data_IF_631840970236
#
_entry.id   IF_631840970236
#
_cell.length_a   1.000
_cell.length_b   1.000
_cell.length_c   1.000
_cell.angle_alpha   90.00
_cell.angle_beta   90.00
_cell.angle_gamma   90.00
#
_symmetry.space_group_name_H-M   'P 1'
#
loop_
_entity.id
_entity.type
_entity.pdbx_description
1 polymer ?
#
# COMPACT_ATOMS: atom_id res chain seq x y z
N UNK A 1 -3.06 3.57 49.72
CA UNK A 1 -2.33 1.99 50.04
C UNK A 1 -3.38 1.79 48.63
N UNK A 2 -3.27 1.60 47.47
CA UNK A 2 -3.70 1.15 46.64
C UNK A 2 -2.84 0.42 45.44
N UNK A 3 -2.18 -0.65 46.13
CA UNK A 3 -1.13 -1.23 45.84
C UNK A 3 -2.54 -2.89 45.60
N UNK A 4 -2.58 -2.69 43.87
CA UNK A 4 -3.16 -4.48 43.61
C UNK A 4 -4.05 -4.10 42.14
N UNK A 5 -3.65 -3.45 41.17
CA UNK A 5 -4.31 -3.75 39.79
C UNK A 5 -3.32 -3.76 38.95
N UNK A 6 -2.49 -4.72 38.72
CA UNK A 6 -1.35 -5.15 37.85
C UNK A 6 -0.90 -6.59 37.94
N UNK A 7 -2.05 -6.97 38.64
CA UNK A 7 -2.21 -8.78 38.52
C UNK A 7 -3.33 -9.13 36.83
N UNK A 8 -2.46 -9.49 35.88
CA UNK A 8 -2.90 -10.30 34.76
C UNK A 8 -3.95 -9.41 33.65
N UNK A 9 -3.02 -8.66 33.18
CA UNK A 9 -3.96 -8.12 31.67
C UNK A 9 -4.84 -9.31 31.08
N UNK A 10 -3.99 -10.33 31.18
CA UNK A 10 -4.49 -11.94 30.58
C UNK A 10 -6.06 -12.27 31.19
N UNK A 11 -6.23 -12.17 32.75
CA UNK A 11 -7.63 -12.45 33.27
C UNK A 11 -8.81 -11.79 32.67
N UNK A 12 -8.26 -10.28 32.75
CA UNK A 12 -9.62 -9.08 32.22
C UNK A 12 -9.64 -9.14 30.79
N UNK A 13 -8.80 -10.31 29.69
CA UNK A 13 -9.35 -10.21 28.25
C UNK A 13 -9.00 -8.90 27.72
N UNK A 14 -7.83 -8.54 28.03
CA UNK A 14 -7.18 -7.38 27.46
C UNK A 14 -6.34 -7.87 26.47
N UNK A 15 -6.53 -7.26 25.25
CA UNK A 15 -5.58 -7.90 23.71
C UNK A 15 -4.01 -7.92 24.13
N UNK A 16 -3.25 -8.66 23.84
CA UNK A 16 -1.95 -8.88 24.50
C UNK A 16 -0.98 -8.62 22.90
N UNK A 17 -1.33 -8.94 22.17
CA UNK A 17 -0.91 -9.31 20.90
C UNK A 17 -0.20 -8.55 20.30
N UNK A 18 0.86 -8.49 20.05
CA UNK A 18 1.60 -7.43 19.03
C UNK A 18 1.12 -6.59 17.92
N UNK A 19 0.83 -5.31 17.52
CA UNK A 19 0.41 -4.64 16.82
C UNK A 19 1.34 -4.09 16.47
N UNK A 20 1.52 -3.78 15.19
CA UNK A 20 2.17 -2.39 14.60
C UNK A 20 1.25 -1.63 13.81
N UNK A 21 1.46 0.35 13.86
CA UNK A 21 1.28 0.95 13.10
C UNK A 21 1.97 1.56 12.41
N UNK A 22 1.38 2.54 11.14
CA UNK A 22 2.61 3.27 10.56
C UNK A 22 1.91 4.88 10.69
N UNK A 23 2.22 5.67 11.35
CA UNK A 23 1.62 7.14 11.07
C UNK A 23 2.86 8.22 10.16
N UNK A 24 1.95 8.54 9.35
CA UNK A 24 0.38 8.24 8.51
C UNK A 24 0.89 6.84 7.86
N UNK A 25 -0.31 6.00 7.92
CA UNK A 25 -0.47 4.70 7.06
C UNK A 25 -0.38 4.84 6.06
N UNK A 26 -0.69 5.34 5.03
CA UNK A 26 -0.61 5.50 3.01
C UNK A 26 0.98 6.22 2.96
N UNK A 27 1.29 5.56 2.24
CA UNK A 27 3.05 6.39 1.36
C UNK A 27 2.66 6.37 0.44
N UNK A 28 2.64 7.51 -0.07
CA UNK A 28 2.66 7.85 -1.52
C UNK A 28 3.23 9.22 -1.42
N UNK A 29 4.06 8.69 -3.16
CA UNK A 29 5.01 9.61 -3.91
C UNK A 29 4.28 10.01 -4.92
N UNK A 30 5.03 11.11 -5.62
CA UNK A 30 4.48 11.97 -6.47
C UNK A 30 5.37 11.61 -7.75
N UNK A 31 5.37 11.68 -8.97
CA UNK A 31 6.12 11.12 -10.45
C UNK A 31 7.64 11.48 -9.80
N UNK A 32 7.83 12.61 -8.93
CA UNK A 32 9.04 13.55 -8.79
C UNK A 32 10.10 12.79 -7.79
N UNK A 33 9.29 11.83 -7.14
CA UNK A 33 9.65 11.82 -5.57
C UNK A 33 9.22 11.91 -4.95
N UNK A 34 8.89 13.51 -4.77
CA UNK A 34 8.56 13.98 -3.63
C UNK A 34 6.75 13.33 -2.74
N UNK A 35 6.65 13.66 -1.70
CA UNK A 35 5.60 13.05 -0.64
C UNK A 35 4.00 14.13 -1.51
N UNK A 36 3.20 13.15 -1.07
CA UNK A 36 1.69 14.22 -2.02
C UNK A 36 1.46 15.89 -1.28
N UNK A 37 2.65 15.79 0.25
CA UNK A 37 2.38 17.26 0.67
C UNK A 37 3.78 17.52 0.29
N UNK A 38 4.37 17.35 -0.56
CA UNK A 38 5.68 18.03 -1.02
C UNK A 38 6.81 18.02 -0.60
N UNK A 39 6.70 17.23 0.18
CA UNK A 39 7.95 16.78 0.80
C UNK A 39 9.07 16.12 0.00
N UNK A 40 10.56 16.20 0.67
CA UNK A 40 11.53 14.98 -0.36
C UNK A 40 11.62 13.73 0.53
N UNK A 41 10.72 13.51 1.38
CA UNK A 41 11.41 12.53 1.96
C UNK A 41 9.44 11.95 2.66
N UNK A 42 9.04 10.86 2.77
CA UNK A 42 8.25 9.88 3.86
C UNK A 42 8.85 9.82 4.78
N UNK A 43 8.30 10.56 6.44
CA UNK A 43 8.57 10.12 7.66
C UNK A 43 7.57 10.21 8.05
N UNK A 44 7.44 8.74 8.39
CA UNK A 44 6.60 7.77 9.60
C UNK A 44 6.71 7.42 10.61
N UNK A 45 5.98 7.28 11.89
CA UNK A 45 6.22 7.07 12.99
C UNK A 45 5.74 5.94 13.74
N UNK A 46 6.44 4.64 13.65
CA UNK A 46 5.87 3.39 13.90
C UNK A 46 5.60 2.85 15.45
N UNK A 47 4.47 2.92 15.52
CA UNK A 47 4.23 2.10 16.63
C UNK A 47 3.81 0.85 16.90
N UNK A 48 4.47 -0.02 18.25
CA UNK A 48 4.25 -0.81 18.28
C UNK A 48 3.90 -1.25 19.78
N UNK A 49 2.74 -1.55 19.91
CA UNK A 49 1.51 -1.77 20.94
C UNK A 49 1.48 -3.79 21.15
N UNK A 50 1.54 -3.90 22.65
CA UNK A 50 1.03 -2.78 23.79
C UNK A 50 2.55 -1.91 23.89
N UNK A 51 2.22 -0.58 24.57
CA UNK A 51 3.56 -0.27 24.15
C UNK A 51 4.23 -0.30 26.28
N UNK A 52 4.94 -0.92 26.29
CA UNK A 52 5.90 -1.11 27.58
C UNK A 52 7.05 -0.24 27.26
N UNK A 53 7.21 1.07 28.41
CA UNK A 53 8.22 1.74 28.02
C UNK A 53 9.53 1.17 28.09
N UNK A 54 10.19 1.84 26.67
CA UNK A 54 11.48 1.91 26.51
C UNK A 54 11.89 0.07 25.95
N UNK A 55 11.17 -1.05 25.59
CA UNK A 55 11.59 -1.79 25.25
C UNK A 55 10.95 -2.21 23.67
N UNK A 56 10.36 -1.72 23.04
CA UNK A 56 10.24 -2.28 20.98
C UNK A 56 11.20 -1.35 20.48
N UNK A 57 11.83 -2.45 20.02
CA UNK A 57 13.07 -2.31 18.91
C UNK A 57 12.12 -3.15 17.73
N UNK A 58 12.17 -2.43 16.33
CA UNK A 58 11.81 -2.92 15.02
C UNK A 58 12.81 -2.53 14.13
N UNK A 59 12.89 -3.02 13.24
CA UNK A 59 13.46 -2.76 11.76
C UNK A 59 11.82 -2.85 10.59
N UNK A 60 13.17 -1.90 9.48
CA UNK A 60 11.91 -1.66 8.39
C UNK A 60 12.67 -1.89 7.51
N UNK A 61 12.11 -2.60 6.19
CA UNK A 61 12.61 -3.01 5.05
C UNK A 61 11.74 -2.74 3.62
N UNK A 62 11.99 -2.45 2.70
CA UNK A 62 11.89 -2.30 1.61
C UNK A 62 12.12 -2.90 0.58
N UNK A 63 11.13 -3.53 -0.58
CA UNK A 63 10.85 -4.53 -1.53
C UNK A 63 11.29 -3.89 -2.52
N UNK A 64 11.70 -2.77 -2.82
CA UNK A 64 11.84 -1.83 -4.26
C UNK A 64 12.78 -1.21 -4.49
N UNK A 65 13.62 -1.40 -5.45
CA UNK A 65 14.90 -0.66 -5.69
C UNK A 65 15.19 0.91 -5.73
N UNK A 66 13.22 1.40 -6.15
CA UNK A 66 13.32 2.93 -6.67
C UNK A 66 13.18 3.28 -5.04
N UNK A 67 12.93 2.81 -4.02
CA UNK A 67 13.00 3.43 -2.98
C UNK A 67 13.66 2.88 -1.89
N UNK A 68 14.79 4.19 -1.52
CA UNK A 68 15.40 3.94 -0.43
C UNK A 68 14.98 3.98 1.27
N UNK A 69 14.59 2.71 1.90
CA UNK A 69 14.14 2.63 3.22
C UNK A 69 15.58 2.97 4.85
N UNK A 70 15.09 3.83 5.38
CA UNK A 70 16.12 4.08 6.14
C UNK A 70 14.89 4.49 7.91
N UNK A 71 15.93 4.71 9.32
CA UNK A 71 15.39 5.27 10.23
C UNK A 71 16.33 6.54 10.50
N UNK A 72 15.50 7.21 10.96
CA UNK A 72 15.63 8.46 11.38
C UNK A 72 15.08 8.58 12.79
N UNK A 73 15.11 10.06 13.46
CA UNK A 73 14.53 11.01 14.53
C UNK A 73 13.54 11.58 14.63
N UNK A 74 12.67 11.82 14.76
CA UNK A 74 11.83 13.21 14.85
C UNK A 74 11.23 13.34 16.25
N UNK A 75 10.98 14.69 16.60
CA UNK A 75 10.48 15.67 17.51
C UNK A 75 8.84 15.50 17.34
N UNK A 76 8.41 14.90 18.04
CA UNK A 76 6.38 14.90 18.16
C UNK A 76 6.04 15.50 19.32
N UNK A 77 5.64 16.93 18.94
CA UNK A 77 5.09 17.51 20.64
C UNK A 77 3.21 16.99 20.59
N UNK A 78 3.16 16.63 21.90
CA UNK A 78 2.20 16.47 22.47
C UNK A 78 1.95 17.37 22.70
N UNK A 79 -0.05 18.39 22.94
CA UNK A 79 -0.46 18.98 23.83
C UNK A 79 -0.89 18.28 24.93
N UNK A 80 -1.20 18.28 25.57
CA UNK A 80 -2.04 17.97 26.77
C UNK A 80 -3.46 18.81 26.59
N UNK A 81 -4.69 18.03 26.53
CA UNK A 81 -5.78 18.50 26.33
C UNK A 81 -6.25 19.44 27.29
N UNK A 82 -5.66 18.71 28.52
CA UNK A 82 -6.38 19.59 29.61
C UNK A 82 -5.79 20.41 30.44
N UNK A 83 -4.54 20.08 29.86
CA UNK A 83 -3.42 21.58 31.46
C UNK A 83 -2.90 22.55 29.88
N UNK A 84 -3.32 22.17 28.53
CA UNK A 84 -2.50 22.86 27.70
C UNK A 84 -0.49 22.30 27.39
N UNK A 85 -0.33 21.74 28.47
CA UNK A 85 1.00 21.57 28.43
C UNK A 85 1.40 20.95 27.04
N UNK A 86 2.84 21.35 26.32
CA UNK A 86 3.20 20.73 25.09
C UNK A 86 4.62 20.16 25.55
N UNK A 87 4.51 18.34 25.65
CA UNK A 87 5.76 17.77 26.05
C UNK A 87 6.33 17.36 24.39
N UNK A 88 7.54 17.67 24.05
CA UNK A 88 8.12 17.00 23.11
C UNK A 88 9.01 15.71 23.11
N UNK A 89 8.67 14.47 22.80
CA UNK A 89 8.78 13.20 22.58
C UNK A 89 10.00 12.98 21.58
N UNK A 90 10.88 12.83 21.58
CA UNK A 90 12.02 12.02 20.48
C UNK A 90 11.56 10.17 20.01
N UNK A 91 11.28 10.47 19.06
CA UNK A 91 10.87 9.16 18.51
C UNK A 91 11.43 8.44 17.17
N UNK A 92 11.60 7.13 17.41
CA UNK A 92 12.41 6.84 16.10
C UNK A 92 11.43 6.83 14.88
N UNK A 93 11.64 6.96 13.57
CA UNK A 93 10.43 7.27 13.00
C UNK A 93 11.36 6.27 11.63
N UNK A 94 10.58 5.39 10.64
CA UNK A 94 10.78 5.33 9.06
C UNK A 94 10.93 6.43 8.14
N UNK A 95 11.81 6.77 7.50
CA UNK A 95 12.17 7.54 6.53
C UNK A 95 12.13 6.76 5.05
N UNK A 96 11.26 7.31 3.80
CA UNK A 96 11.30 6.80 2.77
C UNK A 96 11.59 7.57 1.79
N UNK A 97 12.85 7.32 0.96
CA UNK A 97 13.34 8.15 -0.20
C UNK A 97 12.99 7.44 -1.19
N UNK A 98 12.07 8.21 -1.94
CA UNK A 98 11.78 7.65 -3.78
C UNK A 98 12.83 8.64 -4.48
N UNK A 99 13.02 7.56 -5.95
CA UNK A 99 14.11 8.03 -6.76
C UNK A 99 12.47 8.44 -7.65
N UNK A 100 12.77 9.84 -8.83
CA UNK A 100 11.81 9.88 -9.63
C UNK A 100 11.21 9.01 -10.52
N UNK A 101 9.98 9.01 -11.34
CA UNK A 101 9.38 7.75 -11.95
C UNK A 101 8.77 8.33 -13.08
N UNK A 102 9.80 8.13 -14.09
CA UNK A 102 9.50 8.80 -15.98
C UNK A 102 8.63 7.77 -16.30
N UNK A 103 8.16 6.30 -15.83
CA UNK A 103 7.45 5.56 -16.45
C UNK A 103 5.99 5.57 -15.81
N UNK A 104 5.60 4.37 -15.73
CA UNK A 104 3.90 4.19 -15.27
C UNK A 104 4.11 4.17 -13.36
N UNK A 105 2.43 4.30 -13.08
CA UNK A 105 2.80 4.29 -11.87
C UNK A 105 3.49 3.03 -11.00
N UNK A 106 4.10 3.36 -10.55
CA UNK A 106 4.60 1.65 -9.60
C UNK A 106 4.47 1.67 -8.04
N UNK A 107 4.08 0.27 -7.38
CA UNK A 107 3.77 0.02 -5.89
C UNK A 107 4.87 -0.50 -5.53
N UNK A 108 5.09 -0.62 -3.90
CA UNK A 108 5.96 -1.89 -3.76
C UNK A 108 5.44 -1.94 -1.93
N UNK A 109 6.12 -2.65 -1.54
CA UNK A 109 5.86 -3.16 0.44
C UNK A 109 6.68 -2.51 0.86
N UNK A 110 6.59 -1.57 2.18
CA UNK A 110 7.12 -1.54 3.16
C UNK A 110 6.95 -2.66 4.25
N UNK A 111 7.98 -3.44 4.89
CA UNK A 111 7.53 -4.37 5.82
C UNK A 111 8.11 -3.91 7.07
N UNK A 112 7.69 -3.87 8.47
CA UNK A 112 8.06 -3.67 9.55
C UNK A 112 8.43 -4.73 10.38
N UNK A 113 9.47 -5.20 10.78
CA UNK A 113 9.01 -6.45 12.01
C UNK A 113 9.43 -5.97 13.66
N UNK A 114 8.74 -6.43 14.46
CA UNK A 114 9.47 -6.03 15.72
C UNK A 114 10.37 -7.24 16.39
N UNK A 115 10.56 -6.77 17.59
CA UNK A 115 11.33 -7.54 18.63
C UNK A 115 11.23 -9.08 18.51
N UNK A 116 9.67 -9.01 18.86
CA UNK A 116 9.25 -10.12 19.12
C UNK A 116 9.15 -11.25 17.51
N UNK A 117 9.34 -10.87 16.56
CA UNK A 117 9.14 -11.44 15.44
C UNK A 117 7.49 -10.98 14.80
N UNK A 118 6.89 -10.28 15.41
CA UNK A 118 5.32 -9.77 14.78
C UNK A 118 6.26 -8.86 13.45
N UNK A 119 5.32 -9.18 11.97
CA UNK A 119 5.59 -8.38 10.84
C UNK A 119 4.25 -7.78 10.57
N UNK A 120 4.47 -6.77 9.95
CA UNK A 120 3.23 -5.75 9.34
C UNK A 120 4.15 -5.63 8.04
N UNK A 121 2.88 -5.20 7.14
CA UNK A 121 3.51 -4.71 5.96
C UNK A 121 2.78 -3.74 5.44
N UNK A 122 3.08 -2.48 4.94
CA UNK A 122 2.24 -1.40 4.24
C UNK A 122 2.51 -0.92 3.04
N UNK A 123 1.58 -0.46 1.95
CA UNK A 123 1.79 -0.34 0.71
C UNK A 123 2.46 0.59 0.53
N UNK A 124 3.45 0.68 -0.32
CA UNK A 124 3.97 2.20 -1.03
C UNK A 124 3.66 2.04 -2.56
N UNK A 125 3.23 3.78 -2.88
CA UNK A 125 3.16 3.88 -4.13
C UNK A 125 3.97 4.98 -4.67
N UNK A 126 4.09 5.25 -6.03
CA UNK A 126 4.29 6.50 -6.39
C UNK A 126 3.49 6.41 -8.07
N UNK A 127 3.60 7.78 -8.12
CA UNK A 127 2.75 7.89 -9.36
C UNK A 127 3.64 7.92 -10.31
N UNK A 128 3.74 8.35 -11.76
CA UNK A 128 4.23 8.04 -12.82
C UNK A 128 4.19 9.27 -13.67
N UNK A 129 4.84 9.44 -14.81
CA UNK A 129 4.94 10.94 -15.24
C UNK A 129 4.27 10.26 -16.90
N UNK A 130 3.92 9.09 -16.62
CA UNK A 130 3.09 8.28 -18.06
C UNK A 130 1.83 8.22 -17.57
N UNK A 131 0.70 8.40 -18.12
CA UNK A 131 -0.71 8.08 -17.64
C UNK A 131 -0.89 6.51 -16.93
N UNK A 132 -1.57 6.08 -16.11
CA UNK A 132 -1.78 4.77 -15.64
C UNK A 132 -2.81 4.26 -17.12
N UNK A 133 -2.24 2.93 -16.91
CA UNK A 133 -2.18 1.59 -17.99
C UNK A 133 -3.55 1.60 -18.12
N UNK A 134 -4.12 1.94 -19.52
CA UNK A 134 -5.90 1.90 -20.18
C UNK A 134 -5.61 1.01 -20.84
N UNK A 135 -7.00 0.17 -20.96
CA UNK A 135 -7.42 -0.34 -22.64
C UNK A 135 -8.98 -0.22 -22.91
N UNK A 136 -9.46 0.46 -23.73
CA UNK A 136 -10.62 0.56 -24.26
C UNK A 136 -10.99 0.18 -25.13
N UNK A 137 -12.20 -0.68 -25.07
CA UNK A 137 -12.78 -1.73 -25.98
C UNK A 137 -13.87 -0.52 -26.83
N UNK A 138 -13.88 -0.90 -27.55
CA UNK A 138 -14.95 -0.15 -28.59
C UNK A 138 -15.98 -1.62 -29.11
N UNK A 139 -17.21 -1.65 -28.73
CA UNK A 139 -18.04 -2.22 -29.12
C UNK A 139 -19.03 -0.85 -29.45
N UNK A 140 -19.57 -1.33 -30.51
CA UNK A 140 -20.45 -0.70 -31.50
C UNK A 140 -21.94 -0.94 -30.73
N UNK A 141 -22.52 -2.17 -30.15
CA UNK A 141 -23.12 -1.64 -29.10
C UNK A 141 -22.95 -2.72 -28.06
N UNK A 142 -24.03 -2.71 -26.75
CA UNK A 142 -23.61 -2.90 -25.46
C UNK A 142 -23.41 -4.51 -25.21
N UNK A 143 -23.47 -5.06 -26.40
CA UNK A 143 -23.52 -6.80 -26.33
C UNK A 143 -23.50 -7.38 -28.17
N UNK A 144 -22.69 -8.57 -27.87
CA UNK A 144 -22.78 -8.98 -29.11
C UNK A 144 -23.80 -10.58 -29.35
N UNK A 145 -24.76 -10.57 -30.56
CA UNK A 145 -25.53 -11.59 -30.08
C UNK A 145 -25.14 -12.92 -31.33
N UNK A 146 -24.93 -13.56 -30.97
CA UNK A 146 -24.37 -14.95 -31.84
C UNK A 146 -25.85 -15.64 -32.39
N UNK A 147 -26.13 -16.29 -33.90
CA UNK A 147 -26.91 -17.11 -34.63
C UNK A 147 -26.39 -18.19 -33.85
N UNK A 148 -28.12 -19.38 -33.75
CA UNK A 148 -27.27 -20.96 -32.99
C UNK A 148 -25.81 -21.74 -33.97
N UNK A 149 -26.47 -21.18 -35.42
CA UNK A 149 -25.24 -21.64 -36.03
C UNK A 149 -23.95 -21.24 -35.21
N UNK A 150 -23.41 -20.40 -34.70
CA UNK A 150 -22.27 -19.72 -34.19
C UNK A 150 -22.02 -18.24 -34.87
N UNK A 151 -20.72 -17.64 -34.58
CA UNK A 151 -20.20 -16.68 -35.56
C UNK A 151 -19.02 -16.16 -34.89
N UNK A 152 -18.20 -15.08 -35.63
CA UNK A 152 -17.23 -14.46 -35.36
C UNK A 152 -17.09 -13.16 -35.19
N UNK A 153 -16.81 -12.23 -34.38
CA UNK A 153 -16.46 -10.64 -34.54
C UNK A 153 -15.28 -10.59 -33.87
N UNK A 154 -14.28 -9.24 -34.53
CA UNK A 154 -13.57 -8.33 -33.84
C UNK A 154 -14.20 -7.61 -32.93
N UNK A 155 -13.59 -7.64 -32.10
CA UNK A 155 -13.49 -5.94 -30.67
C UNK A 155 -12.54 -5.75 -30.93
N UNK A 156 -12.65 -4.62 -31.51
CA UNK A 156 -11.33 -2.81 -31.81
C UNK A 156 -11.00 -2.44 -30.43
N UNK A 157 -9.81 -2.91 -30.04
CA UNK A 157 -9.58 -2.20 -28.24
C UNK A 157 -7.88 -1.29 -28.62
N UNK A 158 -8.01 -0.31 -28.03
CA UNK A 158 -7.20 0.94 -27.35
C UNK A 158 -6.07 0.95 -26.54
N UNK A 159 -5.11 1.01 -26.17
CA UNK A 159 -4.12 1.39 -25.29
C UNK A 159 -3.20 2.28 -24.80
N UNK A 160 -2.71 2.64 -23.93
CA UNK A 160 -1.92 3.62 -24.01
C UNK A 160 -0.26 3.22 -23.50
N UNK A 161 -0.57 1.63 -23.53
CA UNK A 161 0.62 1.02 -23.16
C UNK A 161 1.58 0.25 -23.93
N UNK A 162 1.50 1.21 -25.52
CA UNK A 162 2.46 0.23 -26.57
C UNK A 162 1.96 -0.78 -26.66
N UNK A 163 3.52 -1.63 -27.28
CA UNK A 163 3.65 -2.93 -27.51
C UNK A 163 3.65 -4.24 -26.44
N UNK A 164 3.88 -3.32 -25.56
CA UNK A 164 4.75 -4.08 -24.30
C UNK A 164 3.26 -4.03 -23.08
N UNK A 165 2.23 -5.19 -23.07
CA UNK A 165 1.23 -5.80 -21.88
C UNK A 165 0.92 -6.93 -22.27
N UNK A 166 0.54 -7.00 -20.95
CA UNK A 166 0.09 -8.21 -20.39
C UNK A 166 -1.88 -8.44 -19.88
N UNK A 167 -2.37 -9.46 -20.70
CA UNK A 167 -3.96 -9.04 -20.13
C UNK A 167 -4.42 -10.74 -20.47
N UNK A 168 -5.61 -10.69 -19.59
CA UNK A 168 -6.72 -11.99 -19.36
C UNK A 168 -7.62 -11.39 -19.52
N UNK A 169 -8.80 -12.84 -20.52
CA UNK A 169 -9.84 -12.97 -20.12
C UNK A 169 -10.53 -13.28 -19.42
N UNK A 170 -11.67 -12.61 -18.62
CA UNK A 170 -12.13 -13.54 -17.71
C UNK A 170 -13.90 -14.10 -18.09
N UNK A 171 -14.49 -14.67 -18.07
CA UNK A 171 -15.79 -15.18 -18.77
C UNK A 171 -17.02 -14.41 -17.21
N UNK A 172 -17.64 -14.12 -17.30
CA UNK A 172 -18.73 -13.59 -16.55
C UNK A 172 -19.53 -14.42 -15.67
N UNK A 173 -19.54 -15.73 -16.68
CA UNK A 173 -20.31 -16.66 -16.56
C UNK A 173 -19.46 -18.04 -16.51
N UNK A 174 -19.73 -19.15 -15.87
CA UNK A 174 -18.99 -20.08 -15.56
C UNK A 174 -18.94 -20.78 -16.78
N UNK A 175 -19.84 -21.35 -17.57
CA UNK A 175 -19.62 -21.73 -18.67
C UNK A 175 -19.76 -21.42 -19.50
N UNK A 176 -19.45 -20.37 -19.73
CA UNK A 176 -19.05 -19.24 -21.17
C UNK A 176 -17.99 -19.68 -21.94
N UNK A 177 -17.02 -20.11 -21.47
CA UNK A 177 -16.21 -20.80 -22.00
C UNK A 177 -15.86 -22.39 -22.42
N UNK A 178 -17.14 -23.17 -22.58
CA UNK A 178 -17.68 -24.18 -23.26
C UNK A 178 -18.25 -23.52 -24.62
N UNK A 179 -18.69 -23.12 -24.99
CA UNK A 179 -19.06 -22.24 -26.12
C UNK A 179 -18.07 -20.74 -27.01
N UNK A 180 -17.52 -20.43 -25.87
CA UNK A 180 -17.06 -19.01 -26.40
C UNK A 180 -15.82 -18.83 -26.47
N UNK A 181 -14.49 -18.89 -27.32
CA UNK A 181 -13.41 -18.63 -27.51
C UNK A 181 -12.88 -17.34 -28.21
N UNK A 182 -12.10 -16.95 -27.54
CA UNK A 182 -11.33 -15.24 -27.70
C UNK A 182 -9.87 -16.14 -28.07
N UNK A 183 -8.99 -14.89 -29.71
CA UNK A 183 -8.05 -15.38 -29.60
C UNK A 183 -7.20 -14.16 -30.29
N UNK A 184 -6.18 -13.14 -29.97
CA UNK A 184 -5.61 -11.67 -30.34
C UNK A 184 -5.22 -12.23 -31.20
N UNK A 185 -5.21 -10.80 -32.30
CA UNK A 185 -4.29 -10.97 -33.59
C UNK A 185 -3.54 -9.35 -33.87
N UNK A 186 -3.36 -9.36 -32.87
CA UNK A 186 -2.12 -8.22 -32.61
C UNK A 186 -1.00 -8.17 -33.13
#
# INVERSE_FOLDING_TARGET
LLAGCYEDAGELGVDTATRIALSPAEIGFTADGTTVDGKVAYVGVVQVMPFEKGRYTWRAEGDVAWATVGETVVDESFADTWTGAVTTTRMRAVEIMATPNTEYRRSGVLTVTAEDGTVETFPITQAGLKADAKIVCELAETGIEYASAGGETTIDYTTNMGDVYDYSVTYGEPDAGEWLTWSDEG
#
